data_IF_168986549775
#
_entry.id   IF_168986549775
#
_cell.length_a   1.000
_cell.length_b   1.000
_cell.length_c   1.000
_cell.angle_alpha   90.00
_cell.angle_beta   90.00
_cell.angle_gamma   90.00
#
_symmetry.space_group_name_H-M   'P 1'
#
loop_
_entity.id
_entity.type
_entity.pdbx_description
1 polymer ?
#
# COMPACT_ATOMS: atom_id res chain seq x y z
N UNK A 1 10.95 9.76 -15.25
CA UNK A 1 10.83 8.38 -15.06
C UNK A 1 9.01 8.19 -14.52
N UNK A 2 8.95 7.50 -14.61
CA UNK A 2 7.94 7.17 -14.46
C UNK A 2 7.51 7.03 -12.79
N UNK A 3 6.48 7.96 -12.23
CA UNK A 3 6.38 8.62 -10.89
C UNK A 3 5.96 7.54 -9.68
N UNK A 4 6.66 6.39 -9.78
CA UNK A 4 6.47 5.75 -8.42
C UNK A 4 7.39 6.28 -7.25
N UNK A 5 6.84 5.75 -5.70
CA UNK A 5 6.44 6.88 -5.05
C UNK A 5 6.90 5.88 -4.04
N UNK A 6 7.65 5.70 -2.74
CA UNK A 6 7.40 5.10 -1.91
C UNK A 6 6.96 5.58 -0.72
N UNK A 7 5.75 5.16 -0.62
CA UNK A 7 4.29 5.90 0.53
C UNK A 7 5.43 5.38 2.20
N UNK A 8 4.92 6.15 2.98
CA UNK A 8 5.64 6.07 4.16
C UNK A 8 4.54 6.60 5.18
N UNK A 9 4.15 6.08 6.38
CA UNK A 9 3.57 6.56 7.56
C UNK A 9 4.45 6.92 8.91
N UNK A 10 3.88 7.31 9.78
CA UNK A 10 4.47 7.73 11.00
C UNK A 10 4.33 6.26 11.44
N UNK A 11 5.48 6.04 12.42
CA UNK A 11 5.30 4.54 13.31
C UNK A 11 4.14 4.77 14.14
N UNK A 12 3.56 4.08 14.40
CA UNK A 12 1.97 3.74 15.05
C UNK A 12 3.02 4.01 16.36
N UNK A 13 1.95 4.69 17.42
CA UNK A 13 1.94 4.75 19.08
C UNK A 13 2.62 3.73 19.57
N UNK A 14 3.45 3.28 20.90
CA UNK A 14 3.71 2.00 21.54
C UNK A 14 2.37 1.91 22.31
N UNK A 15 2.09 2.36 22.40
CA UNK A 15 0.61 2.04 23.03
C UNK A 15 -0.78 1.11 22.49
N UNK A 16 -0.61 1.33 21.29
CA UNK A 16 -1.21 1.15 20.33
C UNK A 16 -1.70 -0.72 20.34
N UNK A 17 -3.09 -1.12 20.28
CA UNK A 17 -3.26 -1.94 20.96
C UNK A 17 -2.76 -3.50 20.91
N UNK A 18 -2.00 -3.18 19.41
CA UNK A 18 -1.33 -4.91 18.92
C UNK A 18 0.07 -4.69 19.53
N UNK A 19 0.87 -3.47 19.59
CA UNK A 19 2.40 -3.10 20.41
C UNK A 19 2.18 -3.17 21.60
N UNK A 20 0.91 -3.63 22.63
CA UNK A 20 1.01 -3.23 23.68
C UNK A 20 0.95 -4.75 24.36
N UNK A 21 2.17 -5.47 25.33
CA UNK A 21 2.00 -6.19 25.94
C UNK A 21 0.86 -6.32 27.09
N UNK A 22 0.23 -5.82 27.19
CA UNK A 22 -0.97 -5.35 28.18
C UNK A 22 -2.07 -6.42 28.09
N UNK A 23 -2.13 -6.95 27.02
CA UNK A 23 -3.25 -8.05 26.69
C UNK A 23 -2.74 -9.22 27.06
N UNK A 24 -1.88 -9.24 27.40
CA UNK A 24 -0.92 -10.72 27.56
C UNK A 24 -1.18 -10.98 29.08
N UNK A 25 -1.37 -10.33 30.45
CA UNK A 25 -1.66 -10.49 31.47
C UNK A 25 -2.99 -11.84 31.59
N UNK A 26 -2.68 -12.98 32.25
CA UNK A 26 -3.48 -14.14 32.50
C UNK A 26 -4.55 -13.21 33.06
N UNK A 27 -5.96 -13.88 33.42
CA UNK A 27 -7.09 -12.53 34.26
C UNK A 27 -7.63 -12.21 34.67
N UNK A 28 -7.26 -10.81 33.54
CA UNK A 28 -7.72 -9.36 33.27
C UNK A 28 -8.66 -9.28 32.41
N UNK A 29 -9.86 -9.33 33.07
CA UNK A 29 -11.04 -9.06 32.36
C UNK A 29 -10.57 -7.77 30.90
N UNK A 30 -11.12 -8.46 29.80
CA UNK A 30 -10.58 -7.74 28.66
C UNK A 30 -12.08 -6.90 28.69
N UNK A 31 -12.11 -5.82 28.92
CA UNK A 31 -13.24 -4.87 28.59
C UNK A 31 -12.96 -3.11 28.12
N UNK A 32 -13.00 -2.51 27.60
CA UNK A 32 -13.06 -0.77 27.15
C UNK A 32 -12.19 -0.67 28.54
N UNK A 33 -12.80 -0.85 29.91
CA UNK A 33 -12.16 0.07 31.18
C UNK A 33 -10.81 -0.61 31.49
N UNK A 34 -10.30 -1.63 31.35
CA UNK A 34 -9.13 -2.18 30.93
C UNK A 34 -8.36 -2.03 30.45
N UNK A 35 -8.89 -2.13 29.10
CA UNK A 35 -7.79 -1.77 28.17
C UNK A 35 -7.29 -0.43 28.40
N UNK A 36 -8.24 0.70 28.79
CA UNK A 36 -8.11 2.19 29.09
C UNK A 36 -6.77 1.94 30.39
N UNK A 37 -7.06 1.66 31.43
CA UNK A 37 -6.91 1.67 32.51
C UNK A 37 -4.75 1.35 32.06
N UNK A 38 -5.03 0.00 31.08
CA UNK A 38 -3.40 -0.79 30.82
C UNK A 38 -2.63 0.67 29.84
N UNK A 39 -3.32 0.93 29.02
CA UNK A 39 -2.66 2.25 28.25
C UNK A 39 -2.01 3.60 29.40
N UNK A 40 -3.09 3.56 29.87
CA UNK A 40 -2.50 4.78 31.30
C UNK A 40 -1.62 4.47 32.28
N UNK A 41 -1.40 3.26 32.63
CA UNK A 41 -0.17 2.51 33.26
C UNK A 41 1.15 2.69 32.02
N UNK A 42 1.05 2.30 31.33
CA UNK A 42 2.14 2.20 30.61
C UNK A 42 2.39 3.42 29.98
N UNK A 43 1.65 4.51 29.62
CA UNK A 43 2.00 6.37 29.43
C UNK A 43 2.65 6.42 30.82
N UNK A 44 2.17 6.18 31.66
CA UNK A 44 3.19 6.31 32.82
C UNK A 44 4.51 5.79 32.80
N UNK A 45 4.74 4.37 32.69
CA UNK A 45 5.46 4.03 32.60
C UNK A 45 6.57 4.15 31.11
N UNK A 46 6.49 5.58 30.54
CA UNK A 46 7.10 6.02 28.86
C UNK A 46 7.37 5.86 27.92
N UNK A 47 5.87 5.42 27.25
CA UNK A 47 5.11 5.48 26.44
C UNK A 47 4.95 6.78 25.68
N UNK A 48 4.95 8.05 26.32
CA UNK A 48 5.23 9.11 25.93
C UNK A 48 6.59 9.91 25.43
N UNK A 49 7.46 9.11 25.95
CA UNK A 49 8.82 9.77 25.33
C UNK A 49 9.37 8.49 24.35
N UNK A 50 8.84 7.60 23.99
CA UNK A 50 8.64 6.82 22.53
C UNK A 50 8.01 7.07 21.81
N UNK A 51 6.71 7.81 21.95
CA UNK A 51 5.96 7.85 20.89
C UNK A 51 6.19 9.70 20.49
N UNK A 52 7.12 10.71 21.47
CA UNK A 52 7.60 11.58 20.89
C UNK A 52 8.96 11.09 19.84
N UNK A 53 9.38 10.12 19.91
CA UNK A 53 10.54 9.62 18.93
C UNK A 53 10.19 8.95 17.64
N UNK A 54 8.86 8.86 17.34
CA UNK A 54 8.22 7.95 16.26
C UNK A 54 8.71 8.55 15.23
N UNK A 55 9.29 7.63 14.41
CA UNK A 55 9.78 8.53 12.48
C UNK A 55 8.95 7.52 11.95
N UNK A 56 9.29 8.63 10.83
CA UNK A 56 8.63 7.75 9.14
C UNK A 56 9.09 6.48 8.95
N UNK A 57 8.08 5.50 8.72
CA UNK A 57 8.97 4.27 7.98
C UNK A 57 8.16 4.10 6.54
N UNK A 58 9.06 3.77 5.84
CA UNK A 58 8.35 3.29 4.65
C UNK A 58 7.48 2.19 4.68
N UNK A 59 6.18 2.01 4.11
CA UNK A 59 5.18 0.76 4.85
C UNK A 59 5.13 0.34 3.23
N UNK A 60 4.98 0.84 2.13
CA UNK A 60 4.28 0.27 0.78
C UNK A 60 5.26 1.09 -0.32
N UNK A 61 4.74 1.12 -1.57
CA UNK A 61 4.60 2.27 -3.27
C UNK A 61 3.63 2.21 -3.19
N UNK A 62 3.63 3.49 -4.55
CA UNK A 62 2.43 3.81 -5.11
C UNK A 62 3.03 4.30 -6.23
N UNK A 63 1.94 4.82 -7.06
CA UNK A 63 2.57 5.38 -8.41
C UNK A 63 1.17 6.68 -8.11
N UNK A 64 1.74 7.91 -8.91
CA UNK A 64 0.61 8.94 -9.62
C UNK A 64 0.12 8.72 -11.03
N UNK A 65 -0.85 8.65 -10.78
CA UNK A 65 -2.07 8.62 -12.11
C UNK A 65 -2.24 9.84 -12.42
N UNK A 66 -2.61 11.19 -11.85
CA UNK A 66 -3.17 12.62 -12.08
C UNK A 66 -2.69 13.85 -11.36
N UNK A 67 -1.56 14.70 -12.06
CA UNK A 67 -1.21 15.52 -10.82
C UNK A 67 -1.06 15.45 -9.99
N UNK A 68 -1.50 15.58 -8.70
CA UNK A 68 -1.10 15.02 -7.72
C UNK A 68 -1.21 13.87 -6.66
N UNK A 69 -2.67 13.05 -7.52
CA UNK A 69 -3.32 12.10 -6.78
C UNK A 69 -1.97 10.61 -7.48
N UNK A 70 -2.13 9.67 -6.31
CA UNK A 70 -1.12 8.30 -6.09
C UNK A 70 -2.52 7.48 -6.13
N UNK A 71 -2.57 6.55 -6.58
CA UNK A 71 -2.90 4.76 -6.51
C UNK A 71 -1.74 4.00 -5.25
N UNK A 72 -2.18 3.62 -4.01
CA UNK A 72 -1.37 2.37 -3.28
C UNK A 72 -2.24 1.62 -3.17
N UNK A 73 -2.24 0.76 -2.03
CA UNK A 73 -3.34 -0.73 -1.68
C UNK A 73 -3.62 -0.01 -0.09
N UNK A 74 -4.85 -0.62 -0.04
CA UNK A 74 -5.71 0.37 0.69
C UNK A 74 -5.56 -0.18 2.16
N UNK A 75 -5.15 -1.69 2.69
CA UNK A 75 -4.55 -2.17 3.71
C UNK A 75 -2.73 -1.22 3.89
N UNK A 76 -2.25 -0.29 2.91
CA UNK A 76 -1.09 0.55 3.69
C UNK A 76 -1.63 1.62 4.28
N UNK A 77 -2.76 2.24 4.02
CA UNK A 77 -3.52 3.46 4.33
C UNK A 77 -4.31 3.18 5.88
N UNK A 78 -4.41 2.08 6.21
CA UNK A 78 -5.61 1.71 6.95
C UNK A 78 -5.18 2.25 8.44
N UNK A 79 -5.40 2.87 8.93
CA UNK A 79 -5.36 3.41 10.39
C UNK A 79 -3.68 4.41 10.51
N UNK A 80 -3.57 4.53 9.31
CA UNK A 80 -2.36 5.64 9.25
C UNK A 80 -2.45 7.36 9.94
N UNK A 81 -1.84 7.87 10.99
CA UNK A 81 -2.14 9.24 11.46
C UNK A 81 -1.63 10.01 10.50
N UNK A 82 -0.42 9.86 10.12
CA UNK A 82 0.28 10.80 9.20
C UNK A 82 1.41 10.52 7.75
N UNK A 83 0.81 10.58 6.74
CA UNK A 83 1.73 9.99 5.82
C UNK A 83 2.27 10.91 4.57
N UNK A 84 3.06 10.58 4.38
CA UNK A 84 4.55 11.15 3.24
C UNK A 84 4.72 10.04 2.50
N UNK A 85 4.74 10.63 1.26
CA UNK A 85 5.19 10.06 0.21
C UNK A 85 6.68 10.79 -0.20
N UNK A 86 7.67 9.59 -1.10
CA UNK A 86 9.01 9.76 -1.08
C UNK A 86 9.24 9.39 -2.80
N UNK A 87 9.45 10.63 -3.12
CA UNK A 87 9.67 11.18 -5.10
C UNK A 87 10.78 9.97 -4.98
N UNK A 88 10.97 9.48 -6.15
CA UNK A 88 11.96 8.76 -6.84
C UNK A 88 13.45 9.91 -6.97
N UNK A 89 13.04 11.32 -6.57
CA UNK A 89 14.44 11.90 -6.61
C UNK A 89 14.60 12.13 -5.17
N UNK A 90 13.92 11.72 -4.09
CA UNK A 90 14.49 11.32 -3.02
C UNK A 90 13.49 12.33 -1.67
N UNK A 91 13.17 13.47 -2.66
CA UNK A 91 11.69 14.33 -1.90
C UNK A 91 10.85 13.86 -1.31
N UNK A 92 10.54 14.06 0.03
CA UNK A 92 9.59 13.71 0.51
C UNK A 92 8.65 14.76 0.85
N UNK A 93 7.39 14.69 0.33
CA UNK A 93 6.19 15.64 0.97
C UNK A 93 4.72 14.86 1.40
N UNK A 94 4.14 15.85 1.80
CA UNK A 94 3.17 15.35 3.03
C UNK A 94 1.82 14.84 1.64
N UNK A 95 0.90 13.73 2.08
CA UNK A 95 0.32 13.14 1.71
C UNK A 95 -1.19 13.37 2.41
N UNK A 96 -2.60 13.22 1.80
CA UNK A 96 -3.65 12.83 3.01
C UNK A 96 -3.96 11.80 1.95
N UNK A 97 -5.37 10.76 2.75
CA UNK A 97 -5.73 9.80 1.66
C UNK A 97 -7.19 10.73 1.23
N UNK A 98 -7.74 10.47 0.38
CA UNK A 98 -9.33 11.09 -0.61
C UNK A 98 -9.67 9.89 -0.02
N UNK A 99 -9.51 8.83 -0.27
CA UNK A 99 -10.36 7.54 -0.45
C UNK A 99 -9.58 6.07 -0.05
N UNK A 100 -10.33 5.24 0.65
CA UNK A 100 -9.91 4.03 0.47
C UNK A 100 -10.80 2.82 0.34
N UNK A 101 -10.68 1.96 -0.84
CA UNK A 101 -11.74 0.55 -0.61
C UNK A 101 -11.05 -0.92 0.17
N UNK A 102 -11.14 -0.62 0.94
CA UNK A 102 -10.69 -2.14 1.53
C UNK A 102 -10.96 -3.46 0.88
N UNK A 103 -12.34 -3.52 0.44
CA UNK A 103 -12.95 -4.49 -0.47
C UNK A 103 -11.80 -5.14 -1.44
N UNK A 104 -11.45 -3.77 -2.45
CA UNK A 104 -11.22 -4.17 -3.78
C UNK A 104 -9.36 -3.79 -3.15
N UNK A 105 -8.96 -3.74 -2.11
CA UNK A 105 -7.37 -3.03 -1.72
C UNK A 105 -6.81 -1.77 -2.48
N UNK A 106 -7.62 -0.96 -2.77
CA UNK A 106 -7.27 -0.22 -3.42
C UNK A 106 -7.41 1.26 -2.86
N UNK A 107 -6.18 2.63 -2.49
CA UNK A 107 -6.48 3.48 -1.93
C UNK A 107 -6.28 4.69 -2.94
N UNK A 108 -6.84 6.00 -2.98
CA UNK A 108 -6.36 7.17 -3.39
C UNK A 108 -6.04 7.95 -2.63
N UNK A 109 -4.77 8.78 -2.63
CA UNK A 109 -3.69 9.68 -2.08
C UNK A 109 -3.90 10.67 -2.95
N UNK A 110 -3.80 12.06 -2.00
CA UNK A 110 -3.28 13.18 -2.98
C UNK A 110 -2.23 14.14 -2.01
N UNK A 111 -1.15 14.40 -2.49
CA UNK A 111 0.07 15.14 -2.07
C UNK A 111 -0.13 16.24 -2.20
N UNK A 112 1.05 16.98 -1.31
CA UNK A 112 1.28 18.54 -1.99
C UNK A 112 2.49 18.94 -2.54
N UNK A 113 2.24 20.17 -2.89
CA UNK A 113 3.60 20.67 -3.94
C UNK A 113 3.24 20.18 -5.69
N UNK A 114 4.47 20.51 -6.39
CA UNK A 114 4.05 20.36 -7.58
C UNK A 114 3.74 18.93 -8.59
N UNK A 115 3.02 19.14 -9.47
CA UNK A 115 2.51 17.46 -9.82
C UNK A 115 3.65 17.13 -10.38
N UNK A 116 3.68 15.70 -10.51
CA UNK A 116 4.72 14.58 -10.64
C UNK A 116 4.03 14.41 -12.42
N UNK A 117 4.88 13.62 -12.97
CA UNK A 117 4.52 12.67 -14.50
C UNK A 117 3.49 11.84 -13.99
N UNK A 118 2.73 11.35 -14.15
CA UNK A 118 1.93 10.13 -14.30
C UNK A 118 1.99 9.60 -14.89
N UNK A 119 2.10 7.86 -14.31
CA UNK A 119 2.19 6.60 -15.51
C UNK A 119 1.50 6.71 -16.08
N UNK A 120 1.77 6.15 -17.74
CA UNK A 120 1.29 6.00 -18.39
C UNK A 120 0.34 4.54 -18.49
N UNK A 121 -1.15 4.56 -18.47
CA UNK A 121 -1.56 3.24 -18.37
C UNK A 121 -1.87 2.08 -19.82
N UNK A 122 -1.75 0.74 -19.64
CA UNK A 122 -2.09 0.21 -20.67
C UNK A 122 -3.35 0.39 -21.07
N UNK A 123 -3.87 0.52 -22.42
CA UNK A 123 -5.17 0.29 -22.93
C UNK A 123 -5.84 -1.17 -22.98
N UNK A 124 -4.61 -1.99 -22.95
CA UNK A 124 -5.27 -3.93 -23.12
C UNK A 124 -4.15 -4.40 -22.18
N UNK A 125 -4.93 -5.03 -21.00
CA UNK A 125 -4.10 -6.02 -20.39
C UNK A 125 -3.54 -7.04 -21.03
N UNK A 126 -2.19 -7.42 -20.51
CA UNK A 126 -1.10 -8.10 -21.03
C UNK A 126 -1.80 -9.46 -20.91
N UNK A 127 -1.73 -10.39 -21.87
CA UNK A 127 -2.37 -12.13 -21.61
C UNK A 127 -1.14 -13.00 -20.79
N UNK A 128 -2.00 -14.07 -20.40
CA UNK A 128 -0.82 -14.72 -19.41
C UNK A 128 0.76 -15.35 -20.10
N UNK A 129 1.54 -15.25 -19.78
CA UNK A 129 2.67 -15.71 -20.15
C UNK A 129 3.55 -14.46 -20.99
N UNK A 130 2.70 -13.24 -21.15
CA UNK A 130 3.70 -11.98 -21.23
C UNK A 130 4.43 -11.45 -20.27
N UNK A 131 5.53 -10.93 -20.43
CA UNK A 131 6.57 -10.46 -19.11
C UNK A 131 6.04 -9.43 -18.61
N UNK A 132 6.14 -9.09 -17.08
CA UNK A 132 5.94 -7.73 -17.14
C UNK A 132 6.83 -7.52 -15.40
N UNK A 133 6.75 -6.61 -15.17
CA UNK A 133 8.16 -6.17 -14.18
C UNK A 133 6.86 -5.23 -13.15
N UNK A 134 7.04 -5.53 -11.79
CA UNK A 134 6.70 -4.88 -10.56
C UNK A 134 7.62 -4.33 -9.80
N UNK A 135 7.09 -3.14 -9.42
CA UNK A 135 8.00 -1.61 -9.21
C UNK A 135 7.14 -1.26 -7.84
N UNK A 136 8.22 -1.09 -6.64
CA UNK A 136 7.58 -0.94 -5.13
C UNK A 136 8.77 -0.14 -4.21
N UNK A 137 8.93 -0.36 -3.13
CA UNK A 137 9.68 0.00 -2.16
C UNK A 137 9.70 -0.59 -0.71
N UNK A 138 10.15 -1.32 -0.81
CA UNK A 138 10.13 -2.38 0.11
C UNK A 138 11.44 -2.26 1.37
N UNK A 139 10.30 -2.24 2.62
CA UNK A 139 11.34 -1.39 3.58
C UNK A 139 12.13 -0.17 3.94
N UNK A 140 11.80 0.21 2.90
CA UNK A 140 12.64 1.96 3.05
C UNK A 140 13.80 1.91 1.91
N UNK A 141 14.23 0.94 1.49
CA UNK A 141 15.63 0.74 1.41
C UNK A 141 16.33 0.87 0.08
N UNK A 142 15.08 1.62 -0.70
CA UNK A 142 14.73 1.79 -1.84
C UNK A 142 13.77 1.34 -3.21
N UNK A 143 13.99 1.78 -4.30
CA UNK A 143 12.80 0.91 -4.82
C UNK A 143 13.38 -0.09 -5.57
N UNK A 144 12.81 -0.94 -5.99
CA UNK A 144 12.77 -2.67 -5.79
C UNK A 144 12.12 -2.89 -6.97
N UNK A 145 12.66 -4.03 -7.45
CA UNK A 145 12.07 -4.46 -8.78
C UNK A 145 12.17 -5.89 -9.08
N UNK A 146 11.06 -6.41 -9.25
CA UNK A 146 10.86 -7.91 -9.22
C UNK A 146 10.35 -8.08 -11.07
N UNK A 147 11.27 -9.06 -11.59
CA UNK A 147 10.74 -9.18 -12.99
C UNK A 147 9.68 -10.63 -13.09
N UNK A 148 8.84 -10.85 -14.15
CA UNK A 148 8.37 -12.40 -14.20
C UNK A 148 7.14 -12.21 -15.31
N UNK A 149 6.28 -12.96 -15.39
CA UNK A 149 5.16 -12.87 -16.85
C UNK A 149 3.88 -12.79 -15.90
N UNK A 150 2.52 -12.62 -16.51
CA UNK A 150 1.00 -12.78 -16.29
C UNK A 150 1.07 -14.01 -16.06
N UNK A 151 0.75 -14.79 -14.97
CA UNK A 151 0.66 -16.01 -14.46
C UNK A 151 -1.04 -15.98 -15.07
N UNK A 152 -1.47 -15.54 -14.73
CA UNK A 152 -3.77 -15.92 -14.46
C UNK A 152 -4.05 -13.96 -14.64
N UNK A 153 -5.15 -14.23 -15.58
CA UNK A 153 -6.05 -12.98 -15.42
C UNK A 153 -7.20 -13.66 -15.89
N UNK A 154 -8.35 -13.45 -15.83
CA UNK A 154 -9.52 -14.81 -16.38
C UNK A 154 -10.87 -14.07 -15.96
N UNK A 155 -11.57 -13.67 -16.67
CA UNK A 155 -12.78 -13.50 -16.55
C UNK A 155 -13.41 -14.81 -17.14
N UNK A 156 -13.05 -15.73 -16.00
CA UNK A 156 -13.98 -17.58 -16.29
C UNK A 156 -14.26 -17.49 -14.64
N UNK A 157 -16.00 -17.21 -15.20
CA UNK A 157 -16.94 -16.72 -14.35
C UNK A 157 -17.77 -18.48 -13.37
N UNK A 158 -16.42 -18.98 -13.15
CA UNK A 158 -16.91 -20.20 -11.92
C UNK A 158 -15.84 -20.44 -10.56
N UNK A 159 -14.94 -19.32 -10.32
CA UNK A 159 -13.98 -19.63 -9.28
C UNK A 159 -14.03 -18.78 -8.64
N UNK A 160 -14.77 -17.43 -9.00
CA UNK A 160 -14.76 -15.60 -8.15
C UNK A 160 -15.17 -15.94 -6.62
N UNK A 161 -14.67 -15.67 -6.15
CA UNK A 161 -14.57 -14.52 -4.90
C UNK A 161 -15.00 -13.10 -6.04
N UNK A 162 -16.06 -11.87 -5.51
CA UNK A 162 -16.04 -10.77 -6.17
C UNK A 162 -15.01 -10.09 -6.49
N UNK A 163 -14.15 -10.28 -6.93
CA UNK A 163 -12.65 -9.64 -7.16
C UNK A 163 -11.61 -10.47 -7.92
N UNK A 164 -11.54 -10.04 -8.75
CA UNK A 164 -11.19 -10.88 -10.41
C UNK A 164 -9.80 -9.91 -9.70
N UNK A 165 -8.87 -10.74 -9.34
CA UNK A 165 -7.34 -10.75 -9.22
C UNK A 165 -6.51 -10.84 -10.56
N UNK A 166 -5.06 -10.02 -10.88
CA UNK A 166 -4.32 -10.40 -12.12
C UNK A 166 -3.23 -11.32 -10.97
N UNK A 167 -2.88 -12.09 -11.52
CA UNK A 167 -1.85 -12.90 -10.40
C UNK A 167 -0.16 -12.72 -11.57
N UNK A 168 0.75 -12.68 -11.18
CA UNK A 168 1.84 -12.34 -11.60
C UNK A 168 3.11 -13.46 -10.78
N UNK A 169 4.36 -13.75 -11.91
CA UNK A 169 5.26 -14.48 -11.60
C UNK A 169 6.49 -13.61 -10.77
N UNK A 170 6.10 -12.20 -11.18
CA UNK A 170 7.05 -11.10 -10.68
C UNK A 170 7.33 -11.57 -8.96
N UNK A 171 8.68 -11.71 -8.39
CA UNK A 171 8.72 -12.09 -7.28
C UNK A 171 8.28 -10.20 -6.30
N UNK A 172 8.05 -10.32 -5.40
CA UNK A 172 7.56 -9.10 -4.55
C UNK A 172 7.67 -9.22 -3.37
N UNK A 173 8.59 -8.38 -2.57
CA UNK A 173 8.65 -8.73 -0.73
C UNK A 173 7.97 -7.69 -0.29
N UNK A 174 7.93 -7.71 1.19
CA UNK A 174 7.08 -6.69 1.99
C UNK A 174 7.64 -5.59 1.67
N UNK A 175 6.94 -4.30 1.28
CA UNK A 175 6.91 -2.70 0.75
C UNK A 175 6.81 -2.88 -0.24
N UNK A 176 6.09 -3.81 -1.36
CA UNK A 176 5.73 -3.55 -2.62
C UNK A 176 4.64 -3.42 -2.87
N UNK A 177 3.45 -3.74 -2.04
CA UNK A 177 2.22 -3.61 -1.64
C UNK A 177 1.88 -2.00 -1.95
N UNK A 178 0.86 -1.58 -2.94
CA UNK A 178 0.85 -0.41 -3.62
C UNK A 178 1.69 -0.07 -4.86
N UNK A 179 2.29 -1.06 -5.22
CA UNK A 179 3.35 -0.56 -5.99
C UNK A 179 3.02 -0.79 -7.09
N UNK A 180 3.74 -0.28 -8.59
CA UNK A 180 3.07 -1.04 -9.78
C UNK A 180 3.12 -1.87 -10.33
N UNK A 181 2.84 -2.52 -11.16
CA UNK A 181 3.49 -3.35 -12.67
C UNK A 181 2.83 -2.87 -14.09
N UNK A 182 4.13 -3.18 -14.64
CA UNK A 182 4.04 -2.46 -16.19
C UNK A 182 4.42 -3.60 -16.93
N UNK A 183 4.25 -3.26 -18.12
CA UNK A 183 4.24 -4.15 -19.12
C UNK A 183 5.37 -4.01 -19.93
N UNK A 184 6.03 -4.66 -21.08
CA UNK A 184 7.73 -3.81 -21.94
C UNK A 184 7.72 -3.05 -22.41
N UNK A 185 6.42 -2.27 -22.33
CA UNK A 185 6.24 -0.79 -22.68
C UNK A 185 6.74 0.22 -21.89
N UNK A 186 6.73 0.03 -20.47
CA UNK A 186 6.59 0.92 -19.22
C UNK A 186 5.09 1.22 -19.09
N UNK A 187 4.12 0.95 -19.27
CA UNK A 187 2.70 1.25 -19.06
C UNK A 187 2.08 0.40 -17.85
N UNK A 188 1.36 1.06 -16.71
CA UNK A 188 0.90 0.08 -15.62
C UNK A 188 -0.12 -0.91 -16.46
N UNK A 189 0.00 -1.79 -15.79
CA UNK A 189 -1.29 -2.35 -16.54
C UNK A 189 -2.00 -3.44 -14.68
N UNK A 190 -1.32 -2.91 -13.41
CA UNK A 190 -2.05 -3.41 -12.44
C UNK A 190 -1.16 -3.29 -11.23
N UNK A 191 -1.91 -2.89 -10.07
CA UNK A 191 -1.22 -2.39 -8.89
C UNK A 191 -0.77 -3.82 -7.56
N UNK A 192 0.14 -3.90 -6.92
CA UNK A 192 0.53 -4.74 -6.33
C UNK A 192 0.05 -4.71 -5.53
N UNK A 193 -1.02 -6.58 -4.59
CA UNK A 193 -1.51 -5.86 -3.33
C UNK A 193 -1.30 -6.56 -2.51
N UNK A 194 -1.13 -8.27 -2.80
CA UNK A 194 -0.06 -9.13 -1.54
C UNK A 194 1.01 -10.28 -2.62
N UNK A 195 1.97 -10.71 -1.84
CA UNK A 195 2.43 -11.86 -2.00
C UNK A 195 2.02 -12.83 -1.53
N UNK A 196 1.27 -13.83 -2.36
CA UNK A 196 1.10 -15.15 -1.46
C UNK A 196 1.94 -16.43 -2.17
N UNK A 197 3.13 -17.04 -1.76
CA UNK A 197 4.04 -17.50 -1.77
C UNK A 197 4.46 -17.84 -3.54
N UNK A 198 3.97 -18.46 -4.42
CA UNK A 198 4.61 -19.05 -6.07
C UNK A 198 4.11 -17.52 -6.47
N UNK A 199 2.84 -16.81 -6.06
CA UNK A 199 2.51 -15.90 -7.07
C UNK A 199 2.19 -14.78 -6.56
N UNK A 200 2.00 -13.36 -7.26
CA UNK A 200 1.85 -12.31 -6.89
C UNK A 200 0.54 -12.08 -7.32
N UNK A 201 -0.60 -11.58 -6.21
CA UNK A 201 -1.85 -10.86 -6.15
C UNK A 201 -1.76 -9.25 -6.37
N UNK A 202 -2.45 -9.24 -7.99
CA UNK A 202 -2.25 -7.41 -7.58
C UNK A 202 -4.07 -7.27 -8.63
N UNK A 203 -3.81 -5.77 -8.27
CA UNK A 203 -5.27 -5.32 -9.06
C UNK A 203 -5.06 -4.59 -10.60
N UNK A 204 -6.23 -5.30 -11.55
CA UNK A 204 -6.24 -4.80 -13.06
C UNK A 204 -6.22 -3.25 -12.78
N UNK A 205 -5.66 -2.47 -13.93
CA UNK A 205 -5.13 -1.17 -13.45
C UNK A 205 -6.74 -0.34 -13.82
N UNK A 206 -7.58 -0.58 -14.93
CA UNK A 206 -8.98 -0.32 -15.20
C UNK A 206 -9.30 -0.53 -14.14
N UNK A 207 -9.62 -1.60 -13.09
CA UNK A 207 -10.63 -1.56 -11.69
C UNK A 207 -9.86 -0.64 -10.98
N UNK A 208 -8.30 -0.81 -11.00
CA UNK A 208 -8.09 0.16 -9.78
C UNK A 208 -8.32 2.03 -10.19
N UNK A 209 -8.16 1.89 -11.51
CA UNK A 209 -8.65 3.60 -12.05
C UNK A 209 -10.43 3.67 -11.67
N UNK A 210 -10.89 2.45 -11.68
CA UNK A 210 -12.24 2.96 -11.73
C UNK A 210 -12.80 3.73 -10.09
N UNK A 211 -12.19 2.31 -9.16
CA UNK A 211 -12.09 2.64 -8.03
C UNK A 211 -12.02 3.88 -7.36
N UNK A 212 -10.53 4.56 -7.88
CA UNK A 212 -10.33 5.61 -7.20
C UNK A 212 -11.28 6.69 -7.80
N UNK A 213 -11.88 6.79 -9.28
CA UNK A 213 -13.30 7.53 -9.68
C UNK A 213 -13.94 7.60 -8.72
N UNK A 214 -14.32 6.50 -7.75
CA UNK A 214 -15.30 6.71 -6.87
C UNK A 214 -14.85 7.45 -5.92
N UNK A 215 -13.78 6.97 -5.44
CA UNK A 215 -13.59 7.50 -4.54
C UNK A 215 -13.09 9.06 -4.12
N UNK A 216 -12.49 9.22 -5.51
CA UNK A 216 -12.90 10.63 -5.66
C UNK A 216 -13.75 11.72 -5.58
N UNK A 217 -14.92 11.46 -5.55
CA UNK A 217 -16.30 11.99 -5.52
C UNK A 217 -16.52 12.47 -4.42
#
# INVERSE_FOLDING_TARGET
>A
MPSVIALSAIEQPYGFAENSPAWLIPGVQQNAATAALTHYRAWQKGWAKQDAKRQHQTICGGFVIEGNRVLTAAHCVDRQEALRIRTAGGEWRAAHVVGADVTQDVALLEFEGDPLPPIKVANTLPRPGQDVMAIGSPSGYGFAVGVGIVAWHGLDAKMLSPNDFMLVTASVVGGNSGGVVVNTHGEAVSLVSYGSGSYTQTVPIDRALTVAGQLAK
#
